data_IF_942585261435
#
_entry.id   IF_942585261435
#
_cell.length_a   1.000
_cell.length_b   1.000
_cell.length_c   1.000
_cell.angle_alpha   90.00
_cell.angle_beta   90.00
_cell.angle_gamma   90.00
#
_symmetry.space_group_name_H-M   'P 1'
#
loop_
_entity.id
_entity.type
_entity.pdbx_description
1 polymer ?
#
# COMPACT_ATOMS: atom_id res chain seq x y z
N UNK A 1 -2.10 9.40 -19.69
CA UNK A 1 -2.73 10.38 -18.67
C UNK A 1 -4.56 10.25 -19.20
N UNK A 2 -4.88 10.23 -18.39
CA UNK A 2 -6.48 9.86 -18.90
C UNK A 2 -7.45 10.84 -18.13
N UNK A 3 -8.45 11.37 -18.54
CA UNK A 3 -9.44 12.49 -17.72
C UNK A 3 -10.47 11.60 -17.40
N UNK A 4 -10.78 11.68 -16.23
CA UNK A 4 -12.13 11.58 -15.51
C UNK A 4 -12.82 12.71 -14.38
N UNK A 5 -14.61 12.69 -14.47
CA UNK A 5 -14.62 13.64 -14.17
C UNK A 5 -15.22 13.08 -12.26
N UNK A 6 -15.12 13.83 -11.64
CA UNK A 6 -16.01 13.34 -10.39
C UNK A 6 -17.61 13.78 -10.58
N UNK A 7 -18.53 12.75 -10.54
CA UNK A 7 -19.85 12.22 -10.82
C UNK A 7 -20.26 12.75 -9.26
N UNK A 8 -21.76 13.02 -9.42
CA UNK A 8 -22.52 12.85 -8.06
C UNK A 8 -22.22 12.02 -7.02
N UNK A 9 -21.85 12.52 -5.86
CA UNK A 9 -21.75 12.10 -4.40
C UNK A 9 -20.17 11.54 -4.43
N UNK A 10 -19.68 12.41 -5.01
CA UNK A 10 -17.58 12.47 -4.56
C UNK A 10 -17.16 11.23 -5.24
N UNK A 11 -17.86 10.38 -6.63
CA UNK A 11 -17.41 9.37 -6.92
C UNK A 11 -16.78 9.43 -8.44
N UNK A 12 -15.62 9.29 -8.47
CA UNK A 12 -15.51 9.02 -9.92
C UNK A 12 -14.86 7.50 -10.49
N UNK A 13 -15.02 6.93 -12.06
CA UNK A 13 -14.38 5.97 -12.25
C UNK A 13 -12.89 6.04 -12.56
N UNK A 14 -11.69 4.70 -12.12
CA UNK A 14 -10.78 4.69 -12.65
C UNK A 14 -10.90 4.38 -14.22
N UNK A 15 -10.03 4.88 -15.08
CA UNK A 15 -10.23 4.49 -16.49
C UNK A 15 -9.78 3.45 -16.81
N UNK A 16 -10.34 2.44 -18.18
CA UNK A 16 -10.02 1.26 -18.45
C UNK A 16 -8.49 1.36 -18.18
N UNK A 17 -7.68 1.68 -18.94
CA UNK A 17 -6.13 1.62 -19.56
C UNK A 17 -5.57 1.64 -18.36
N UNK A 18 -5.96 2.45 -17.31
CA UNK A 18 -5.43 3.01 -16.28
C UNK A 18 -5.09 1.78 -15.55
N UNK A 19 -6.78 1.49 -15.19
CA UNK A 19 -7.02 -0.06 -13.93
C UNK A 19 -6.29 -0.88 -14.52
N UNK A 20 -6.03 -1.28 -15.80
CA UNK A 20 -5.08 -2.52 -16.27
C UNK A 20 -4.02 -2.66 -16.14
N UNK A 21 -3.32 -1.21 -16.49
CA UNK A 21 -1.86 -0.38 -16.50
C UNK A 21 -1.62 -0.92 -14.97
N UNK A 22 -2.71 -0.37 -13.83
CA UNK A 22 -2.26 -0.81 -12.29
C UNK A 22 -2.35 -2.31 -11.99
N UNK A 23 -2.72 -2.99 -12.34
CA UNK A 23 -3.32 -4.50 -12.21
C UNK A 23 -4.68 -4.76 -11.21
N UNK A 24 -5.71 -3.40 -11.72
CA UNK A 24 -6.61 -2.97 -10.21
C UNK A 24 -7.79 -4.02 -11.33
N UNK A 25 -8.72 -5.01 -10.46
CA UNK A 25 -9.53 -6.01 -10.90
C UNK A 25 -11.00 -5.25 -9.85
N UNK A 26 -11.95 -5.77 -10.13
CA UNK A 26 -13.51 -5.86 -9.41
C UNK A 26 -12.79 -6.97 -8.12
N UNK A 27 -13.29 -6.04 -6.77
CA UNK A 27 -13.17 -6.68 -5.61
C UNK A 27 -12.19 -6.58 -4.78
N UNK A 28 -10.82 -6.26 -6.02
CA UNK A 28 -9.22 -5.21 -4.91
C UNK A 28 -9.59 -4.08 -4.36
N UNK A 29 -9.39 -4.15 -2.71
CA UNK A 29 -9.64 -3.43 -1.48
C UNK A 29 -8.25 -2.08 -2.23
N UNK A 30 -9.01 -0.68 -2.38
CA UNK A 30 -7.50 0.03 -2.40
C UNK A 30 -7.38 1.22 -1.16
N UNK A 31 -6.74 1.69 -1.10
CA UNK A 31 -6.27 2.83 -0.23
C UNK A 31 -6.13 3.95 -1.04
N UNK A 32 -6.16 5.76 -0.46
CA UNK A 32 -6.13 6.56 -0.56
C UNK A 32 -4.80 7.69 0.37
N UNK A 33 -4.07 8.08 -0.27
CA UNK A 33 -3.24 8.76 0.43
C UNK A 33 -3.07 10.01 -0.17
N UNK A 34 -2.83 11.47 0.15
CA UNK A 34 -1.84 12.50 -0.18
C UNK A 34 -0.80 12.28 -0.21
N UNK A 35 0.15 12.66 -1.26
CA UNK A 35 1.04 13.07 -1.28
C UNK A 35 1.65 14.29 -1.71
N UNK A 36 2.51 15.26 -1.19
CA UNK A 36 2.84 16.67 -2.20
C UNK A 36 1.70 17.32 -3.02
N UNK A 37 0.72 17.31 -2.55
CA UNK A 37 -0.30 17.47 -3.37
C UNK A 37 -1.23 16.78 -4.56
N UNK A 38 -0.66 15.43 -4.32
CA UNK A 38 -1.42 14.45 -4.97
C UNK A 38 -2.17 13.37 -4.46
N UNK A 39 -3.10 12.85 -4.91
CA UNK A 39 -4.01 11.89 -4.54
C UNK A 39 -3.34 10.26 -5.16
N UNK A 40 -2.69 9.84 -4.23
CA UNK A 40 -2.06 8.41 -4.38
C UNK A 40 -3.29 7.17 -4.35
N UNK A 41 -3.07 6.06 -4.78
CA UNK A 41 -4.13 5.27 -4.68
C UNK A 41 -3.79 3.83 -4.78
N UNK A 42 -3.38 3.12 -3.58
CA UNK A 42 -2.57 1.86 -3.67
C UNK A 42 -3.57 0.74 -3.39
N UNK A 43 -3.12 -0.20 -4.25
CA UNK A 43 -3.66 -1.78 -4.47
C UNK A 43 -3.17 -1.95 -2.75
N UNK A 44 -4.42 -2.78 -2.66
CA UNK A 44 -3.73 -3.09 -0.91
C UNK A 44 -4.54 -4.96 -1.26
N UNK A 45 -3.00 -5.59 -0.62
CA UNK A 45 -3.03 -6.83 -1.24
C UNK A 45 -2.87 -7.59 0.46
N UNK A 46 -4.33 -7.95 1.13
CA UNK A 46 -4.06 -8.77 2.27
C UNK A 46 -3.59 -9.17 2.64
N UNK A 47 -2.58 -10.62 1.92
CA UNK A 47 -1.68 -11.58 2.38
C UNK A 47 -0.35 -10.54 2.74
N UNK A 48 -0.32 -9.61 2.23
CA UNK A 48 1.09 -8.23 2.76
C UNK A 48 0.92 -8.25 3.80
N UNK A 49 -0.02 -7.68 4.79
CA UNK A 49 -0.36 -7.56 5.99
C UNK A 49 0.08 -8.29 6.95
N UNK A 50 -0.69 -9.99 6.54
CA UNK A 50 -0.39 -11.07 7.65
C UNK A 50 1.46 -11.43 7.32
N UNK A 51 1.78 -11.53 6.15
CA UNK A 51 3.04 -11.88 6.08
C UNK A 51 4.29 -10.90 6.95
N UNK A 52 3.78 -9.56 6.58
CA UNK A 52 4.83 -8.64 7.55
C UNK A 52 4.83 -8.69 8.87
N UNK A 53 2.91 -9.09 9.40
CA UNK A 53 2.97 -9.53 10.92
C UNK A 53 3.78 -11.01 11.33
N UNK A 54 3.73 -11.99 10.14
CA UNK A 54 4.28 -13.24 10.60
C UNK A 54 5.67 -13.07 10.50
N UNK A 55 6.56 -11.95 9.77
CA UNK A 55 7.96 -12.28 10.12
C UNK A 55 8.08 -11.08 11.24
N UNK A 56 7.16 -10.53 11.57
CA UNK A 56 7.70 -9.51 12.98
C UNK A 56 7.89 -10.42 14.30
N UNK A 57 7.05 -11.75 13.94
CA UNK A 57 6.54 -12.50 15.04
C UNK A 57 7.89 -12.78 14.88
N UNK A 58 8.53 -13.71 13.80
CA UNK A 58 9.54 -14.96 13.84
C UNK A 58 11.16 -13.62 13.88
N UNK A 59 10.98 -12.36 13.84
CA UNK A 59 12.16 -11.77 13.95
C UNK A 59 12.10 -11.09 15.30
N UNK A 60 11.26 -11.74 16.46
CA UNK A 60 11.57 -10.75 17.57
C UNK A 60 13.36 -11.52 18.46
N UNK A 61 13.72 -11.94 17.68
CA UNK A 61 14.98 -12.48 18.62
C UNK A 61 16.21 -11.17 17.84
N UNK A 62 15.81 -10.71 16.98
CA UNK A 62 16.82 -10.04 16.06
C UNK A 62 16.22 -8.69 16.37
N UNK A 63 14.81 -7.98 17.15
CA UNK A 63 15.12 -6.85 17.62
C UNK A 63 14.89 -6.66 18.93
N UNK A 64 16.02 -7.51 19.75
CA UNK A 64 16.60 -7.29 20.79
C UNK A 64 17.67 -6.22 21.28
N UNK A 65 17.23 -5.85 22.89
CA UNK A 65 18.25 -4.76 22.92
C UNK A 65 19.47 -4.87 22.92
N UNK A 66 20.27 -6.03 22.84
CA UNK A 66 21.07 -7.07 22.66
C UNK A 66 22.07 -6.66 21.27
N UNK A 67 21.17 -6.90 20.50
CA UNK A 67 21.43 -6.64 18.92
C UNK A 67 21.43 -5.38 17.98
N UNK A 68 20.52 -4.49 18.95
CA UNK A 68 19.93 -2.76 18.67
C UNK A 68 22.03 -2.43 19.13
N UNK A 69 22.58 -3.31 20.24
CA UNK A 69 23.38 -2.36 21.09
C UNK A 69 25.14 -3.26 19.49
N UNK A 70 24.85 -4.01 19.14
CA UNK A 70 25.59 -5.16 18.20
C UNK A 70 25.65 -4.54 17.25
N UNK A 71 24.29 -3.95 16.61
CA UNK A 71 24.26 -3.38 14.87
C UNK A 71 24.08 -2.23 14.73
N UNK A 72 23.64 -1.24 15.89
CA UNK A 72 23.51 -0.05 15.96
C UNK A 72 24.30 1.53 14.59
N UNK A 73 25.63 0.73 14.64
CA UNK A 73 26.73 1.34 13.86
C UNK A 73 27.52 0.56 12.95
N UNK A 74 27.15 0.13 12.35
CA UNK A 74 27.28 -1.07 11.40
C UNK A 74 26.76 -0.23 9.69
#
# INVERSE_FOLDING_TARGET
>A
MELAKIGARGRTTIPQAIRETAGLHEGDAIAFEIEGGRLVVHKVVPARVEYLHGIGEVMGEWLSLEDEKAWRDL
#
